data_IF_557689471995
#
_entry.id   IF_557689471995
#
_cell.length_a   1.000
_cell.length_b   1.000
_cell.length_c   1.000
_cell.angle_alpha   90.00
_cell.angle_beta   90.00
_cell.angle_gamma   90.00
#
_symmetry.space_group_name_H-M   'P 1'
#
loop_
_entity.id
_entity.type
_entity.pdbx_description
1 polymer ?
#
# COMPACT_ATOMS: atom_id res chain seq x y z
N UNK A 1 14.97 11.08 -8.28
CA UNK A 1 15.50 9.89 -9.17
C UNK A 1 14.14 8.93 -8.88
N UNK A 2 14.17 8.42 -10.30
CA UNK A 2 13.08 7.57 -10.04
C UNK A 2 13.47 6.20 -9.77
N UNK A 3 12.13 5.21 -8.61
CA UNK A 3 13.24 4.62 -8.20
C UNK A 3 11.79 3.26 -7.74
N UNK A 4 11.44 2.04 -8.66
CA UNK A 4 10.43 1.24 -8.15
C UNK A 4 11.03 0.52 -6.73
N UNK A 5 10.34 1.12 -5.71
CA UNK A 5 10.64 0.51 -4.02
C UNK A 5 9.92 -0.43 -3.74
N UNK A 6 9.82 -1.36 -2.94
CA UNK A 6 9.01 -1.87 -2.09
C UNK A 6 8.39 -0.95 -1.02
N UNK A 7 7.31 -1.26 -0.86
CA UNK A 7 7.20 -0.73 0.11
C UNK A 7 7.16 -1.40 1.51
N UNK A 8 8.13 -1.09 2.38
CA UNK A 8 8.12 -2.04 3.77
C UNK A 8 6.52 -2.74 4.40
N UNK A 9 5.61 -3.31 4.03
CA UNK A 9 4.71 -3.73 4.49
C UNK A 9 4.26 -5.42 3.84
N UNK A 10 4.07 -5.96 4.40
CA UNK A 10 3.84 -7.31 4.05
C UNK A 10 1.95 -7.16 3.99
N UNK A 11 1.28 -7.39 2.87
CA UNK A 11 -0.25 -7.47 2.73
C UNK A 11 -0.25 -9.31 3.06
N UNK A 12 -1.21 -9.33 3.92
CA UNK A 12 -1.44 -11.02 4.67
C UNK A 12 -3.09 -10.80 3.78
N UNK A 13 -4.06 -9.57 3.60
CA UNK A 13 -5.55 -9.94 3.83
C UNK A 13 -5.67 -8.97 2.49
N UNK A 14 -6.09 -8.94 1.58
CA UNK A 14 -6.65 -8.04 0.32
C UNK A 14 -7.58 -7.13 0.82
N UNK A 15 -8.63 -8.03 1.61
CA UNK A 15 -9.89 -7.44 2.01
C UNK A 15 -9.66 -6.47 2.90
N UNK A 16 -8.32 -6.32 3.97
CA UNK A 16 -7.83 -5.37 4.67
C UNK A 16 -7.38 -4.00 3.81
N UNK A 17 -6.45 -4.66 2.47
CA UNK A 17 -5.99 -3.37 2.26
C UNK A 17 -7.04 -2.75 0.95
N UNK A 18 -7.91 -3.20 0.74
CA UNK A 18 -9.12 -2.68 -0.19
C UNK A 18 -9.87 -1.58 0.84
N UNK A 19 -10.21 -2.20 2.26
CA UNK A 19 -10.75 -1.43 3.38
C UNK A 19 -9.73 0.30 3.49
N UNK A 20 -8.44 -0.37 3.56
CA UNK A 20 -7.46 0.67 3.65
C UNK A 20 -7.43 1.53 2.52
N UNK A 21 -7.62 1.42 1.50
CA UNK A 21 -7.84 2.48 0.44
C UNK A 21 -9.14 3.05 0.36
N UNK A 22 -10.00 2.27 0.88
CA UNK A 22 -11.38 3.18 0.60
C UNK A 22 -11.15 4.14 1.97
N UNK A 23 -10.60 3.98 3.10
CA UNK A 23 -10.20 4.84 3.91
C UNK A 23 -9.48 6.27 3.77
N UNK A 24 -8.51 6.34 2.56
CA UNK A 24 -8.10 6.66 2.14
C UNK A 24 -8.78 7.67 0.82
N UNK A 25 -9.49 6.71 0.30
CA UNK A 25 -10.30 7.74 -0.60
C UNK A 25 -9.39 7.28 -1.81
N UNK A 26 -8.11 6.12 -2.18
CA UNK A 26 -7.91 5.07 -3.31
C UNK A 26 -8.86 4.39 -3.69
N UNK A 27 -8.58 3.73 -4.95
CA UNK A 27 -9.07 2.71 -5.62
C UNK A 27 -8.46 2.00 -6.34
N UNK A 28 -9.23 0.46 -5.28
CA UNK A 28 -8.17 -0.68 -5.60
C UNK A 28 -9.27 -1.36 -6.75
N UNK A 29 -8.20 -1.38 -7.83
CA UNK A 29 -7.86 -1.83 -9.57
C UNK A 29 -8.11 -3.48 -9.30
N UNK A 30 -8.75 -4.10 -9.01
CA UNK A 30 -8.83 -5.68 -8.79
C UNK A 30 -8.38 -6.49 -9.90
N UNK A 31 -7.52 -7.18 -10.48
CA UNK A 31 -6.95 -8.01 -11.76
C UNK A 31 -6.78 -7.48 -12.33
N UNK A 32 -6.06 -6.41 -12.32
CA UNK A 32 -5.61 -5.39 -12.89
C UNK A 32 -3.72 -5.80 -12.81
N UNK A 33 -3.29 -6.00 -14.32
CA UNK A 33 -2.25 -6.42 -14.68
C UNK A 33 -1.00 -6.30 -14.94
N UNK A 34 -0.89 -4.25 -14.92
CA UNK A 34 0.03 -3.70 -15.12
C UNK A 34 -0.61 -2.42 -14.65
N UNK A 35 0.18 -1.59 -13.47
CA UNK A 35 0.61 -0.21 -12.75
C UNK A 35 1.08 0.67 -13.68
N UNK A 36 0.41 1.88 -13.62
CA UNK A 36 1.24 2.86 -14.21
C UNK A 36 2.44 3.71 -13.02
N UNK A 37 3.52 3.51 -13.83
CA UNK A 37 4.90 4.07 -13.49
C UNK A 37 5.61 4.44 -14.34
N UNK A 38 6.86 4.97 -14.09
CA UNK A 38 7.61 5.75 -15.06
C UNK A 38 7.95 4.83 -16.43
N UNK A 39 8.36 3.59 -16.54
CA UNK A 39 8.02 2.44 -17.10
C UNK A 39 9.80 2.73 -17.86
N UNK A 40 10.61 2.84 -17.24
CA UNK A 40 11.87 2.77 -17.47
C UNK A 40 12.47 2.49 -16.15
N UNK A 41 12.90 1.41 -16.48
CA UNK A 41 14.11 1.33 -15.00
C UNK A 41 15.82 1.55 -15.42
N UNK A 42 16.47 2.83 -14.52
CA UNK A 42 17.32 3.11 -14.92
C UNK A 42 18.54 2.66 -14.66
N UNK A 43 18.61 1.47 -13.61
CA UNK A 43 19.33 0.37 -13.44
C UNK A 43 19.85 1.10 -12.09
N UNK A 44 19.98 2.18 -11.45
CA UNK A 44 20.57 2.64 -10.74
C UNK A 44 20.57 2.46 -9.10
N UNK A 45 19.27 1.27 -9.06
CA UNK A 45 18.53 1.56 -7.60
C UNK A 45 18.98 -0.36 -7.31
N UNK A 46 19.24 -0.52 -6.33
CA UNK A 46 19.00 -2.34 -6.05
C UNK A 46 17.14 -2.21 -5.90
N UNK A 47 17.06 -3.48 -7.12
CA UNK A 47 15.87 -4.14 -6.58
C UNK A 47 15.22 -4.36 -5.83
N UNK A 48 14.18 -4.47 -5.01
CA UNK A 48 13.41 -5.27 -4.01
C UNK A 48 13.89 -7.16 -4.05
N UNK A 49 14.11 -7.00 -3.07
CA UNK A 49 14.45 -8.80 -2.97
C UNK A 49 13.53 -9.89 -3.83
N UNK A 50 13.62 -10.89 -4.77
CA UNK A 50 12.63 -10.88 -5.53
C UNK A 50 11.99 -10.54 -6.30
N UNK A 51 12.29 -9.23 -6.33
CA UNK A 51 11.64 -8.65 -8.28
C UNK A 51 13.17 -8.53 -8.80
N UNK A 52 12.53 -8.79 -10.38
CA UNK A 52 13.51 -8.81 -11.40
C UNK A 52 12.91 -7.17 -12.62
N UNK A 53 13.91 -6.78 -13.13
CA UNK A 53 13.75 -5.72 -14.06
C UNK A 53 12.45 -6.29 -14.64
N UNK A 54 12.45 -7.32 -15.08
CA UNK A 54 11.21 -7.94 -16.61
C UNK A 54 9.85 -7.57 -15.20
N UNK A 55 9.76 -8.25 -14.14
CA UNK A 55 8.49 -7.71 -12.75
C UNK A 55 7.94 -6.67 -13.23
N UNK A 56 8.93 -5.52 -13.18
CA UNK A 56 8.46 -3.88 -13.62
C UNK A 56 7.33 -3.44 -14.35
N UNK A 57 6.48 -3.37 -13.15
CA UNK A 57 5.26 -2.63 -14.26
C UNK A 57 3.76 -3.37 -14.11
N UNK A 58 4.52 -4.98 -13.91
CA UNK A 58 3.59 -6.01 -13.73
C UNK A 58 2.95 -5.85 -12.31
N UNK A 59 1.49 -6.47 -12.25
CA UNK A 59 1.34 -7.00 -10.82
C UNK A 59 -0.14 -7.96 -10.90
N UNK A 60 -0.79 -8.05 -9.60
CA UNK A 60 -1.67 -8.79 -9.80
C UNK A 60 -3.03 -8.09 -9.71
N UNK A 61 -2.86 -6.88 -8.85
CA UNK A 61 -3.67 -5.43 -8.78
C UNK A 61 -3.61 -4.74 -8.98
N UNK A 62 -3.85 -3.30 -8.60
CA UNK A 62 -3.71 -2.14 -8.60
C UNK A 62 -4.23 -1.01 -8.18
N UNK A 63 -3.51 -0.05 -7.27
CA UNK A 63 -4.23 0.62 -6.45
C UNK A 63 -3.78 2.31 -7.17
N UNK A 64 -5.21 2.70 -7.54
CA UNK A 64 -5.01 4.09 -7.95
C UNK A 64 -4.71 5.53 -7.06
N UNK A 65 -4.41 6.08 -7.08
CA UNK A 65 -4.14 7.36 -5.89
C UNK A 65 -5.21 8.38 -7.02
N UNK A 66 -6.15 9.18 -5.97
CA UNK A 66 -6.70 9.94 -7.09
C UNK A 66 -6.05 11.48 -7.04
N UNK A 67 -5.63 12.12 -8.23
CA UNK A 67 -4.19 12.97 -8.55
C UNK A 67 -3.56 13.07 -8.98
N UNK A 68 -2.65 11.64 -8.17
CA UNK A 68 -1.53 11.21 -9.38
C UNK A 68 -1.32 10.05 -10.65
N UNK A 69 -0.68 10.28 -11.04
CA UNK A 69 -0.18 9.76 -12.79
C UNK A 69 0.09 8.02 -12.44
N UNK A 70 0.64 7.93 -11.50
CA UNK A 70 1.70 6.78 -10.61
C UNK A 70 0.40 5.97 -10.29
N UNK A 71 0.37 4.58 -10.49
CA UNK A 71 -0.48 3.75 -9.35
C UNK A 71 0.42 3.04 -8.60
N UNK A 72 0.23 2.09 -7.82
CA UNK A 72 1.17 0.98 -6.70
C UNK A 72 0.31 -0.23 -7.38
N UNK A 73 1.44 -0.99 -7.61
CA UNK A 73 1.23 -2.39 -7.92
C UNK A 73 1.05 -3.00 -6.79
N UNK A 74 0.31 -4.13 -7.00
CA UNK A 74 0.07 -5.38 -6.25
C UNK A 74 0.53 -6.12 -6.49
N UNK A 75 1.63 -7.20 -6.26
CA UNK A 75 2.04 -8.62 -6.28
C UNK A 75 2.01 -9.13 -5.36
N UNK A 76 1.37 -10.98 -5.84
CA UNK A 76 0.74 -12.16 -5.06
C UNK A 76 2.08 -12.53 -5.26
N UNK A 77 2.56 -13.12 -3.58
CA UNK A 77 4.03 -13.57 -3.26
C UNK A 77 3.43 -15.07 -2.50
N UNK A 78 3.21 -15.81 -3.31
CA UNK A 78 2.79 -16.66 -2.42
C UNK A 78 1.13 -16.40 -1.39
N UNK A 79 1.22 -16.93 -0.26
CA UNK A 79 0.09 -16.30 0.39
C UNK A 79 -0.08 -14.88 1.07
N UNK A 80 1.18 -14.14 0.55
CA UNK A 80 1.15 -12.76 0.69
C UNK A 80 1.12 -11.49 -0.57
N UNK A 81 0.79 -10.49 -0.09
CA UNK A 81 0.95 -9.46 -1.48
C UNK A 81 2.16 -8.30 -1.22
N UNK A 82 3.09 -8.12 -1.94
CA UNK A 82 3.58 -6.91 -1.79
C UNK A 82 3.34 -5.60 -2.64
N UNK A 83 3.69 -4.28 -1.84
CA UNK A 83 3.29 -3.33 -2.55
C UNK A 83 4.46 -2.67 -3.46
N UNK A 84 4.51 -2.99 -4.65
CA UNK A 84 5.51 -1.91 -5.40
C UNK A 84 4.81 -0.36 -5.99
N UNK A 85 6.06 0.22 -6.24
CA UNK A 85 5.73 1.97 -6.15
C UNK A 85 6.98 2.52 -6.99
N UNK A 86 6.74 3.33 -7.37
CA UNK A 86 7.29 4.14 -7.79
C UNK A 86 7.24 6.03 -7.39
N UNK A 87 8.22 5.87 -6.63
CA UNK A 87 8.28 7.02 -5.57
C UNK A 87 8.75 8.56 -6.18
N UNK A 88 8.79 8.80 -7.62
CA UNK A 88 9.48 9.52 -8.05
C UNK A 88 8.09 10.74 -8.36
N UNK A 89 8.73 12.58 -7.92
CA UNK A 89 7.98 13.14 -7.70
C UNK A 89 7.34 13.50 -8.75
N UNK A 90 7.08 13.08 -10.14
CA UNK A 90 6.59 13.55 -11.17
C UNK A 90 5.16 12.55 -11.04
N UNK A 91 5.23 11.09 -10.36
CA UNK A 91 3.85 10.61 -9.91
C UNK A 91 2.72 11.21 -9.43
N UNK A 92 3.57 12.10 -8.73
CA UNK A 92 2.79 12.35 -7.08
C UNK A 92 2.55 11.63 -6.17
N UNK A 93 2.53 10.30 -6.18
CA UNK A 93 2.64 9.12 -4.86
C UNK A 93 2.94 9.71 -3.34
N UNK A 94 4.54 10.02 -3.75
CA UNK A 94 4.71 10.63 -2.45
C UNK A 94 4.32 11.69 -1.70
N UNK A 95 4.03 12.98 -2.89
CA UNK A 95 3.00 13.58 -2.33
C UNK A 95 1.92 13.79 -1.60
N UNK A 96 1.22 12.47 -1.62
CA UNK A 96 -0.13 12.14 -1.21
C UNK A 96 0.01 10.90 -0.15
N UNK A 97 0.86 9.55 -0.19
CA UNK A 97 0.84 9.08 0.49
C UNK A 97 1.65 9.23 1.80
N UNK A 98 2.86 10.47 1.90
CA UNK A 98 3.95 10.34 2.21
C UNK A 98 5.08 9.70 1.64
N UNK A 99 6.39 10.18 2.24
CA UNK A 99 7.96 9.02 2.74
C UNK A 99 7.18 7.78 2.79
N UNK A 100 8.04 6.80 1.95
CA UNK A 100 7.91 5.18 2.08
C UNK A 100 6.61 5.11 2.04
N UNK A 101 5.39 5.46 1.85
CA UNK A 101 3.83 5.13 1.88
C UNK A 101 3.68 5.22 3.30
N UNK A 102 3.60 5.85 4.02
CA UNK A 102 3.55 5.32 5.52
C UNK A 102 1.82 5.57 5.58
N UNK A 103 1.16 7.17 4.69
CA UNK A 103 -0.31 6.70 5.15
C UNK A 103 -1.09 5.74 4.77
N UNK A 104 -0.25 5.20 3.73
CA UNK A 104 -1.21 3.59 3.37
C UNK A 104 -1.01 2.75 4.21
N UNK A 105 0.26 1.97 4.77
CA UNK A 105 0.94 1.48 6.15
C UNK A 105 0.10 1.48 7.26
N UNK A 106 0.07 2.89 7.74
CA UNK A 106 -0.72 3.02 8.70
C UNK A 106 -2.32 2.82 8.36
N UNK A 107 -3.07 2.87 7.19
CA UNK A 107 -4.41 2.91 6.71
C UNK A 107 -4.84 1.34 7.32
N UNK A 108 -3.50 0.72 6.32
CA UNK A 108 -3.61 -0.82 6.57
C UNK A 108 -3.51 -1.53 7.76
N UNK A 109 -2.45 -0.97 8.73
CA UNK A 109 -2.57 -1.49 9.52
C UNK A 109 -3.87 -1.62 10.81
N UNK A 110 -4.36 -0.49 10.76
CA UNK A 110 -5.72 0.08 11.39
C UNK A 110 -6.79 -1.05 11.05
N UNK A 111 -7.21 -1.32 9.66
CA UNK A 111 -8.11 -1.60 9.31
C UNK A 111 -7.91 -3.38 9.69
N UNK A 112 -6.74 -4.22 9.51
CA UNK A 112 -6.32 -5.40 9.81
C UNK A 112 -6.43 -5.11 11.47
N UNK A 113 -5.97 -4.55 11.94
CA UNK A 113 -6.07 -4.71 13.95
C UNK A 113 -7.54 -4.35 14.23
N UNK A 114 -8.56 -3.77 13.14
CA UNK A 114 -10.44 -3.87 13.54
C UNK A 114 -10.84 -5.06 12.95
N UNK A 115 -10.32 -6.06 11.95
CA UNK A 115 -11.07 -6.99 11.82
C UNK A 115 -10.05 -7.91 12.75
N UNK A 116 -8.77 -7.90 13.50
CA UNK A 116 -8.52 -9.32 14.41
C UNK A 116 -9.13 -8.79 15.70
N UNK A 117 -9.45 -7.41 16.02
CA UNK A 117 -9.97 -7.05 17.15
C UNK A 117 -11.27 -7.71 17.15
N UNK A 118 -12.10 -7.41 16.34
CA UNK A 118 -13.74 -8.05 16.21
C UNK A 118 -13.74 -9.36 16.57
N UNK A 119 -12.81 -10.55 15.79
CA UNK A 119 -12.91 -11.86 15.73
C UNK A 119 -12.25 -11.87 16.80
N UNK A 120 -11.67 -11.33 17.93
CA UNK A 120 -11.32 -11.68 19.20
C UNK A 120 -12.37 -11.30 20.25
N UNK A 121 -13.74 -10.33 19.63
CA UNK A 121 -14.78 -10.06 20.38
C UNK A 121 -14.39 -8.64 20.86
N UNK A 122 -13.26 -8.10 20.77
CA UNK A 122 -13.14 -6.53 21.71
C UNK A 122 -13.11 -5.67 20.73
N UNK A 123 -14.34 -4.75 21.39
CA UNK A 123 -14.16 -3.29 20.86
C UNK A 123 -13.06 -2.32 20.58
N UNK A 124 -12.81 -1.75 19.72
CA UNK A 124 -11.77 -0.77 19.05
C UNK A 124 -12.48 0.38 18.96
N UNK A 125 -11.73 1.66 19.89
CA UNK A 125 -12.18 3.17 19.26
C UNK A 125 -10.77 3.78 19.01
N UNK A 126 -10.64 4.79 17.62
CA UNK A 126 -9.79 5.34 17.31
C UNK A 126 -9.54 6.40 17.69
N UNK A 127 -8.80 6.83 18.08
CA UNK A 127 -8.16 8.22 18.95
C UNK A 127 -7.63 9.26 18.03
N UNK A 128 -7.87 9.94 16.84
CA UNK A 128 -6.89 10.86 16.26
C UNK A 128 -6.09 11.97 17.48
N UNK A 129 -4.86 11.66 17.05
CA UNK A 129 -3.65 13.01 17.65
C UNK A 129 -3.57 13.63 16.16
N UNK A 130 -2.73 14.81 16.05
CA UNK A 130 -2.22 15.56 15.03
C UNK A 130 -1.41 14.95 14.25
N UNK A 131 -0.01 14.00 14.92
CA UNK A 131 0.71 13.10 14.08
C UNK A 131 0.82 11.54 14.29
N UNK A 132 -0.12 11.20 15.26
CA UNK A 132 -0.35 9.81 15.97
C UNK A 132 -1.76 8.97 15.80
N UNK A 133 -1.79 7.86 15.39
CA UNK A 133 -3.20 7.15 15.47
C UNK A 133 -3.47 6.57 17.33
N UNK A 134 -4.12 6.60 18.31
CA UNK A 134 -4.31 5.48 18.84
C UNK A 134 -5.42 4.38 18.87
N UNK A 135 -5.07 3.40 18.65
CA UNK A 135 -6.09 2.17 18.85
C UNK A 135 -6.36 1.59 20.36
N UNK A 136 -7.69 2.24 20.98
CA UNK A 136 -7.57 1.53 22.28
C UNK A 136 -8.73 0.00 22.29
N UNK A 137 -8.28 -1.05 22.57
CA UNK A 137 -8.84 -2.52 22.75
C UNK A 137 -9.80 -2.63 23.97
N UNK A 138 -10.99 -2.71 23.66
CA UNK A 138 -11.80 -3.26 25.38
C UNK A 138 -12.10 -4.38 25.02
N UNK A 139 -12.47 -5.69 26.03
CA UNK A 139 -13.20 -6.52 26.00
C UNK A 139 -15.03 -5.80 25.83
N UNK A 140 -16.15 -6.61 24.64
CA UNK A 140 -16.98 -6.35 24.44
C UNK A 140 -17.50 -6.92 25.86
#
# INVERSE_FOLDING_TARGET
MSHVAKIELEIQSLEDLKLACRRLGFIFQENQQNYQWYGRSVGDYPLPEGINVDDLGKCDHAIKVPECTYEIGVVKRGTKYILLWDSWHAGGLEQKIGSDAGTLKQAYTIERIKREAKLKKYQVREIKKDQSMRLVLRLS
#
